data_IF_116571627393
#
_entry.id   IF_116571627393
#
_cell.length_a   1.000
_cell.length_b   1.000
_cell.length_c   1.000
_cell.angle_alpha   90.00
_cell.angle_beta   90.00
_cell.angle_gamma   90.00
#
_symmetry.space_group_name_H-M   'P 1'
#
loop_
_entity.id
_entity.type
_entity.pdbx_description
1 polymer ?
#
# COMPACT_ATOMS: atom_id res chain seq x y z
N UNK A 1 6.66 14.18 -36.94
CA UNK A 1 7.57 12.61 -36.48
C UNK A 1 6.48 13.02 -34.70
N UNK A 2 6.05 11.62 -34.43
CA UNK A 2 4.79 11.94 -33.23
C UNK A 2 5.82 11.18 -32.46
N UNK A 3 6.14 11.70 -31.57
CA UNK A 3 7.00 11.15 -30.21
C UNK A 3 6.05 10.51 -29.93
N UNK A 4 5.19 9.34 -29.76
CA UNK A 4 4.69 8.65 -29.08
C UNK A 4 5.47 8.41 -27.61
N UNK A 5 5.65 9.49 -26.82
CA UNK A 5 5.89 9.02 -25.48
C UNK A 5 5.31 8.24 -24.90
N UNK A 6 5.48 6.82 -24.72
CA UNK A 6 5.52 5.46 -23.99
C UNK A 6 5.77 5.63 -22.90
N UNK A 7 4.76 5.73 -22.13
CA UNK A 7 5.06 6.32 -20.55
C UNK A 7 6.17 5.19 -19.66
N UNK A 8 7.05 5.58 -19.78
CA UNK A 8 8.12 4.59 -19.57
C UNK A 8 8.16 4.10 -18.42
N UNK A 9 7.40 2.89 -18.03
CA UNK A 9 7.69 2.24 -16.86
C UNK A 9 8.73 2.82 -15.87
N UNK A 10 9.72 2.11 -16.36
CA UNK A 10 11.65 2.54 -15.78
C UNK A 10 11.22 4.17 -15.03
N UNK A 11 10.78 5.12 -15.90
CA UNK A 11 11.16 6.34 -15.56
C UNK A 11 10.19 6.92 -14.34
N UNK A 12 9.06 5.94 -14.42
CA UNK A 12 7.59 6.18 -13.37
C UNK A 12 8.59 5.50 -11.87
N UNK A 13 9.43 4.52 -12.35
CA UNK A 13 9.94 3.58 -10.94
C UNK A 13 10.89 4.37 -10.35
N UNK A 14 11.38 5.17 -11.20
CA UNK A 14 12.92 6.03 -10.90
C UNK A 14 12.24 7.28 -9.79
N UNK A 15 11.36 7.84 -10.52
CA UNK A 15 10.65 8.73 -9.37
C UNK A 15 10.23 8.49 -8.39
N UNK A 16 9.33 6.75 -8.00
CA UNK A 16 9.49 6.34 -6.89
C UNK A 16 10.05 6.39 -6.17
N UNK A 17 11.59 5.33 -6.66
CA UNK A 17 12.74 5.30 -5.84
C UNK A 17 13.00 6.55 -4.76
N UNK A 18 13.16 7.61 -5.59
CA UNK A 18 13.52 9.07 -5.60
C UNK A 18 12.81 9.64 -4.96
N UNK A 19 11.21 9.42 -4.28
CA UNK A 19 10.54 9.96 -3.99
C UNK A 19 10.14 11.25 -4.12
N UNK A 20 10.38 11.88 -5.48
CA UNK A 20 10.15 12.76 -6.29
C UNK A 20 8.84 13.47 -6.02
N UNK A 21 8.82 14.20 -5.25
CA UNK A 21 7.40 15.29 -5.42
C UNK A 21 6.97 15.48 -6.80
N UNK A 22 5.88 15.58 -6.92
CA UNK A 22 5.06 15.69 -8.12
C UNK A 22 5.26 16.77 -9.06
N UNK A 23 5.42 17.93 -7.68
CA UNK A 23 5.95 19.26 -8.76
C UNK A 23 7.27 19.08 -9.50
N UNK A 24 8.15 18.79 -9.06
CA UNK A 24 9.38 18.12 -9.43
C UNK A 24 9.36 17.38 -10.95
N UNK A 25 8.32 16.30 -10.27
CA UNK A 25 7.98 15.62 -12.12
C UNK A 25 7.50 16.56 -13.07
N UNK A 26 6.40 17.46 -12.28
CA UNK A 26 5.97 18.11 -13.40
C UNK A 26 6.82 19.48 -14.35
N UNK A 27 7.97 19.65 -13.73
CA UNK A 27 9.03 20.61 -13.71
C UNK A 27 10.07 20.09 -14.97
N UNK A 28 10.66 18.72 -14.58
CA UNK A 28 11.37 17.78 -15.20
C UNK A 28 11.00 17.56 -16.80
N UNK A 29 9.15 17.09 -16.30
CA UNK A 29 8.41 17.13 -17.91
C UNK A 29 8.22 18.03 -18.35
N UNK A 30 8.28 19.24 -18.09
CA UNK A 30 7.97 20.73 -18.71
C UNK A 30 8.76 20.90 -19.03
N UNK A 31 10.43 20.82 -18.64
CA UNK A 31 11.49 20.61 -18.94
C UNK A 31 12.10 20.07 -20.16
N UNK A 32 11.64 18.70 -19.79
CA UNK A 32 12.15 18.07 -21.23
C UNK A 32 10.95 18.28 -22.73
N UNK A 33 10.06 19.29 -22.78
CA UNK A 33 9.52 19.62 -23.68
C UNK A 33 7.86 18.74 -24.28
N UNK A 34 7.48 18.17 -23.30
CA UNK A 34 6.52 17.03 -23.61
C UNK A 34 5.04 17.86 -23.04
N UNK A 35 4.23 17.90 -24.22
CA UNK A 35 3.29 18.44 -23.94
C UNK A 35 2.18 17.79 -23.03
N UNK A 36 1.76 19.21 -22.15
CA UNK A 36 0.54 19.29 -21.04
C UNK A 36 -0.51 18.47 -20.49
N UNK A 37 -0.63 17.32 -22.13
CA UNK A 37 -1.63 16.39 -22.00
C UNK A 37 -0.64 14.92 -21.72
N UNK A 38 1.16 15.00 -22.27
CA UNK A 38 1.54 13.89 -21.61
C UNK A 38 1.73 13.61 -20.22
N UNK A 39 2.03 14.96 -19.64
CA UNK A 39 2.58 15.49 -18.51
C UNK A 39 1.52 14.83 -17.46
N UNK A 40 0.03 15.69 -17.97
CA UNK A 40 -1.00 15.30 -17.03
C UNK A 40 -1.35 13.25 -16.95
N UNK A 41 -0.97 12.46 -18.27
CA UNK A 41 -0.64 11.34 -18.13
C UNK A 41 0.29 10.82 -17.27
N UNK A 42 1.50 10.93 -17.43
CA UNK A 42 2.67 10.60 -16.52
C UNK A 42 2.41 10.45 -15.13
N UNK A 43 1.92 12.31 -14.49
CA UNK A 43 1.42 11.83 -13.16
C UNK A 43 0.06 11.32 -12.64
N UNK A 44 -0.69 11.20 -13.66
CA UNK A 44 -2.05 10.22 -13.33
C UNK A 44 -1.16 8.95 -12.65
N UNK A 45 -0.40 8.31 -13.71
CA UNK A 45 0.12 6.88 -13.76
C UNK A 45 1.14 6.42 -12.69
N UNK A 46 1.39 7.54 -12.37
CA UNK A 46 2.41 7.75 -11.18
C UNK A 46 1.55 8.06 -9.71
N UNK A 47 0.87 8.89 -9.56
CA UNK A 47 -0.53 8.70 -8.23
C UNK A 47 -1.11 7.35 -8.33
N UNK A 48 -1.35 6.34 -9.33
CA UNK A 48 -2.01 5.49 -9.63
C UNK A 48 -1.30 4.04 -9.28
N UNK A 49 -0.26 4.34 -9.62
CA UNK A 49 1.15 3.25 -9.16
C UNK A 49 1.76 3.76 -7.25
N UNK A 50 1.28 4.81 -6.95
CA UNK A 50 1.55 5.50 -5.12
C UNK A 50 0.41 4.52 -4.70
N UNK A 51 -0.65 5.00 -5.33
CA UNK A 51 -1.72 4.17 -4.32
C UNK A 51 -2.16 2.97 -4.58
N UNK A 52 -1.49 2.44 -5.67
CA UNK A 52 -1.76 1.29 -5.68
C UNK A 52 -0.72 0.21 -4.35
N UNK A 53 0.43 0.56 -4.35
CA UNK A 53 1.49 0.13 -3.38
C UNK A 53 1.41 0.38 -2.05
N UNK A 54 0.10 1.73 -1.87
CA UNK A 54 -0.29 1.99 -0.63
C UNK A 54 -1.50 0.70 -0.29
N UNK A 55 -2.15 0.88 -0.87
CA UNK A 55 -3.35 -0.58 -1.18
C UNK A 55 -2.79 -1.58 -0.96
N UNK A 56 -1.62 -2.12 -1.89
CA UNK A 56 -1.37 -3.62 -1.33
C UNK A 56 -0.43 -3.55 -0.04
N UNK A 57 0.14 -2.52 0.64
CA UNK A 57 0.61 -2.24 1.97
C UNK A 57 -0.36 -2.63 3.09
N UNK A 58 -1.27 -1.90 2.97
CA UNK A 58 -2.62 -2.38 3.91
C UNK A 58 -3.41 -3.77 3.76
N UNK A 59 -3.75 -4.07 2.51
CA UNK A 59 -3.72 -5.15 1.96
C UNK A 59 -3.06 -6.20 2.82
N UNK A 60 -1.70 -6.28 3.09
CA UNK A 60 -0.80 -7.36 3.27
C UNK A 60 -0.64 -6.92 4.86
N UNK A 61 -1.39 -6.07 5.46
CA UNK A 61 -1.68 -5.50 7.04
C UNK A 61 -2.92 -6.29 7.13
N UNK A 62 -3.95 -5.94 6.76
CA UNK A 62 -5.11 -6.87 7.06
C UNK A 62 -4.90 -8.18 6.75
N UNK A 63 -4.36 -9.30 6.34
CA UNK A 63 -4.39 -10.52 6.28
C UNK A 63 -2.86 -11.14 7.00
N UNK A 64 -2.34 -10.06 7.88
CA UNK A 64 -1.74 -10.54 8.62
C UNK A 64 -2.06 -10.48 9.94
N UNK A 65 -3.02 -9.29 9.71
CA UNK A 65 -4.18 -9.52 11.45
C UNK A 65 -5.36 -10.49 11.30
N UNK A 66 -5.85 -10.88 9.92
CA UNK A 66 -6.69 -11.74 9.56
C UNK A 66 -6.27 -13.40 10.17
N UNK A 67 -4.98 -13.59 10.07
CA UNK A 67 -3.88 -14.68 9.93
C UNK A 67 -3.71 -14.96 11.55
N UNK A 68 -3.41 -14.02 12.38
CA UNK A 68 -3.28 -13.60 13.55
C UNK A 68 -4.80 -13.96 14.63
N UNK A 69 -5.19 -13.33 14.26
CA UNK A 69 -6.80 -13.49 14.92
C UNK A 69 -7.07 -14.87 14.67
N UNK A 70 -6.97 -15.53 12.93
CA UNK A 70 -7.38 -16.99 12.80
C UNK A 70 -6.78 -17.92 14.16
N UNK A 71 -5.13 -18.05 14.21
CA UNK A 71 -4.81 -18.47 14.95
C UNK A 71 -5.12 -18.52 16.70
N UNK A 72 -5.16 -16.98 16.86
CA UNK A 72 -6.05 -16.95 17.94
C UNK A 72 -7.24 -17.64 18.66
N UNK A 73 -8.23 -17.73 17.82
CA UNK A 73 -9.22 -18.38 17.72
C UNK A 73 -9.18 -19.93 17.97
N UNK A 74 -8.03 -20.17 16.91
CA UNK A 74 -7.82 -21.41 16.79
C UNK A 74 -7.37 -22.51 18.76
N UNK A 75 -6.13 -21.54 18.77
CA UNK A 75 -5.44 -21.73 20.55
C UNK A 75 -6.57 -21.75 21.59
N UNK A 76 -7.66 -20.63 21.46
CA UNK A 76 -8.83 -20.30 22.31
C UNK A 76 -9.38 -21.83 22.01
N UNK A 77 -10.04 -22.49 21.09
CA UNK A 77 -11.10 -23.56 20.91
C UNK A 77 -10.53 -24.68 21.25
N UNK A 78 -9.24 -25.04 20.76
CA UNK A 78 -8.45 -26.56 21.00
C UNK A 78 -8.01 -26.59 22.54
N UNK A 79 -8.34 -25.03 23.17
CA UNK A 79 -7.97 -25.35 24.83
C UNK A 79 -6.49 -25.40 24.87
N UNK A 80 -5.97 -25.33 24.01
CA UNK A 80 -4.46 -25.54 24.00
C UNK A 80 -3.52 -25.30 25.11
N UNK A 81 -3.97 -24.04 25.91
CA UNK A 81 -3.08 -23.45 27.19
C UNK A 81 -4.41 -22.68 28.14
N UNK A 82 -5.17 -23.60 28.95
CA UNK A 82 -5.63 -23.13 29.65
C UNK A 82 -5.71 -22.14 30.49
N UNK A 83 -4.42 -22.01 30.83
CA UNK A 83 -3.80 -20.63 31.69
C UNK A 83 -3.30 -19.08 30.91
N UNK A 84 -3.24 -19.59 29.47
CA UNK A 84 -2.87 -18.62 28.59
C UNK A 84 -4.34 -18.01 27.70
N UNK A 85 -5.34 -18.75 28.07
CA UNK A 85 -6.76 -18.79 27.69
C UNK A 85 -6.79 -16.87 27.40
N UNK A 86 -7.09 -16.24 28.29
CA UNK A 86 -7.48 -14.89 28.33
C UNK A 86 -6.23 -14.23 27.76
N UNK A 87 -4.83 -14.58 27.94
CA UNK A 87 -3.38 -13.82 27.08
C UNK A 87 -4.33 -13.58 25.12
N UNK A 88 -4.37 -14.81 25.06
CA UNK A 88 -4.80 -14.86 23.54
C UNK A 88 -6.05 -14.25 23.44
N UNK A 89 -7.09 -14.64 23.87
CA UNK A 89 -8.20 -13.96 23.74
C UNK A 89 -8.73 -12.30 23.63
N UNK A 90 -7.63 -12.42 24.35
CA UNK A 90 -7.49 -10.39 24.78
C UNK A 90 -6.62 -9.66 24.33
N UNK A 91 -5.13 -10.46 24.32
CA UNK A 91 -4.09 -9.99 23.93
C UNK A 91 -3.86 -9.95 22.41
N UNK A 92 -3.62 -11.07 21.75
CA UNK A 92 -4.00 -11.56 20.66
C UNK A 92 -4.83 -10.84 19.27
N UNK A 93 -6.22 -11.10 19.78
CA UNK A 93 -7.27 -10.57 19.44
C UNK A 93 -7.39 -8.86 19.25
N UNK A 94 -6.86 -8.61 19.94
CA UNK A 94 -6.92 -6.58 19.98
C UNK A 94 -5.99 -6.51 19.01
N UNK A 95 -4.66 -7.34 19.61
CA UNK A 95 -3.53 -6.33 18.19
C UNK A 95 -3.74 -7.21 17.06
N UNK A 96 -4.76 -8.17 16.72
CA UNK A 96 -5.01 -8.84 15.29
C UNK A 96 -6.05 -7.20 14.84
N UNK A 97 -6.90 -7.16 15.55
CA UNK A 97 -8.10 -6.08 15.27
C UNK A 97 -7.43 -4.99 14.64
N UNK A 98 -6.29 -4.67 15.85
CA UNK A 98 -5.66 -3.35 15.58
C UNK A 98 -4.91 -3.10 13.97
N UNK A 99 -4.41 -4.27 13.99
CA UNK A 99 -3.46 -4.76 12.47
C UNK A 99 -4.69 -5.02 11.25
N UNK A 100 -6.14 -5.39 11.18
CA UNK A 100 -7.15 -4.97 10.53
C UNK A 100 -7.70 -3.92 9.98
N UNK A 101 -7.63 -2.98 11.26
CA UNK A 101 -8.04 -1.37 10.96
C UNK A 101 -6.96 -0.63 10.28
N UNK A 102 -5.95 -0.69 11.11
CA UNK A 102 -4.76 -0.12 10.58
C UNK A 102 -4.75 -0.40 8.92
N UNK A 103 -4.64 -1.82 8.15
CA UNK A 103 -4.68 -2.00 7.07
C UNK A 103 -5.85 -1.75 6.32
N UNK A 104 -6.95 -1.54 6.44
CA UNK A 104 -8.61 -0.88 6.27
C UNK A 104 -7.79 0.83 6.10
N UNK A 105 -7.29 1.14 7.25
CA UNK A 105 -7.15 2.62 6.80
C UNK A 105 -6.35 2.60 5.40
N UNK A 106 -5.56 2.01 5.46
CA UNK A 106 -3.84 2.04 4.21
C UNK A 106 -5.28 1.94 2.78
N UNK A 107 -6.04 0.76 3.21
CA UNK A 107 -7.08 0.80 1.54
C UNK A 107 -7.47 1.69 1.37
N UNK A 108 -8.34 2.19 2.21
CA UNK A 108 -9.13 3.30 1.69
C UNK A 108 -8.89 4.80 1.80
N UNK A 109 -7.73 5.12 2.58
CA UNK A 109 -7.01 6.47 2.63
C UNK A 109 -6.41 6.07 1.44
#
# INVERSE_FOLDING_TARGET
>A
MTYTASVDAATIQQWMAAKRTPKTIEDELQAQGLDADAVAAHLKEYKRLRNAKRQFTGFVCMAIGAVLGFISCLLTVTNAFPDLFNTFLYGLTMVAITFVFVGLYFVFE
#
